data_IF_955681714044
#
_entry.id   IF_955681714044
#
_cell.length_a   1.000
_cell.length_b   1.000
_cell.length_c   1.000
_cell.angle_alpha   90.00
_cell.angle_beta   90.00
_cell.angle_gamma   90.00
#
_symmetry.space_group_name_H-M   'P 1'
#
loop_
_entity.id
_entity.type
_entity.pdbx_description
1 polymer ?
#
# COMPACT_ATOMS: atom_id res chain seq x y z
N UNK A 1 8.53 5.11 -8.58
CA UNK A 1 8.57 4.26 -7.13
C UNK A 1 10.05 3.26 -6.96
N UNK A 2 10.12 2.42 -6.18
CA UNK A 2 11.05 1.69 -5.57
C UNK A 2 11.65 1.00 -6.98
N UNK A 3 10.84 -0.04 -8.02
CA UNK A 3 10.97 -0.77 -9.30
C UNK A 3 11.18 0.30 -10.22
N UNK A 4 10.43 1.18 -10.82
CA UNK A 4 11.31 2.49 -11.28
C UNK A 4 12.48 2.83 -10.91
N UNK A 5 13.01 3.34 -10.19
CA UNK A 5 14.26 3.26 -10.01
C UNK A 5 15.35 2.11 -9.99
N UNK A 6 15.08 0.81 -9.91
CA UNK A 6 15.74 -0.06 -9.97
C UNK A 6 15.76 -0.25 -11.32
N UNK A 7 14.99 -0.17 -11.99
CA UNK A 7 14.79 -0.46 -13.89
C UNK A 7 15.91 1.08 -14.24
N UNK A 8 15.76 2.06 -13.77
CA UNK A 8 16.12 3.22 -14.53
C UNK A 8 17.64 3.12 -13.91
N UNK A 9 18.28 2.72 -13.03
CA UNK A 9 19.27 2.04 -12.48
C UNK A 9 20.29 1.01 -12.91
N UNK A 10 19.25 0.34 -13.33
CA UNK A 10 19.51 -0.83 -14.19
C UNK A 10 20.18 -1.78 -12.92
N UNK A 11 19.54 -1.65 -11.60
CA UNK A 11 19.65 -2.45 -9.91
C UNK A 11 18.99 -3.26 -10.10
N UNK A 12 18.83 -4.82 -9.44
CA UNK A 12 17.97 -5.41 -8.67
C UNK A 12 17.58 -4.83 -7.56
N UNK A 13 16.00 -4.97 -7.53
CA UNK A 13 15.11 -4.25 -6.99
C UNK A 13 15.80 -4.90 -4.78
N UNK A 14 15.50 -5.73 -5.10
CA UNK A 14 15.96 -6.07 -3.52
C UNK A 14 17.44 -5.47 -2.86
N UNK A 15 18.24 -5.66 -3.92
CA UNK A 15 19.79 -4.87 -3.77
C UNK A 15 19.73 -3.37 -3.01
N UNK A 16 18.42 -2.68 -4.37
CA UNK A 16 18.53 -1.44 -4.31
C UNK A 16 17.80 -0.84 -2.64
N UNK A 17 16.68 -1.66 -2.26
CA UNK A 17 15.73 -1.66 -1.23
C UNK A 17 16.39 -2.18 -0.16
N UNK A 18 17.53 -3.35 0.36
CA UNK A 18 18.59 -3.54 0.94
C UNK A 18 19.43 -2.11 1.61
N UNK A 19 20.25 -1.52 0.92
CA UNK A 19 21.06 -0.60 0.47
C UNK A 19 20.64 0.48 1.36
N UNK A 20 19.38 0.88 0.74
CA UNK A 20 18.27 2.06 1.56
C UNK A 20 18.00 1.82 2.31
N UNK A 21 17.29 0.94 2.55
CA UNK A 21 16.94 0.27 4.44
C UNK A 21 18.50 0.75 5.24
N UNK A 22 19.31 -0.16 4.65
CA UNK A 22 20.96 0.26 5.33
C UNK A 22 20.94 1.91 5.95
N UNK A 23 20.93 2.44 4.79
CA UNK A 23 21.15 3.70 4.90
C UNK A 23 20.05 4.57 6.24
N UNK A 24 18.94 4.04 5.48
CA UNK A 24 17.90 4.77 6.19
C UNK A 24 18.26 4.39 7.79
N UNK A 25 18.13 3.29 8.46
CA UNK A 25 18.60 2.86 9.56
C UNK A 25 20.10 3.36 10.31
N UNK A 26 21.17 3.92 9.67
CA UNK A 26 22.24 4.60 9.71
C UNK A 26 21.98 5.90 10.12
N UNK A 27 21.52 7.34 9.41
CA UNK A 27 20.54 8.38 9.85
C UNK A 27 19.93 8.52 11.04
N UNK A 28 18.72 7.28 11.00
CA UNK A 28 18.11 7.16 12.56
C UNK A 28 18.86 6.80 13.25
N UNK A 29 20.19 6.53 12.99
CA UNK A 29 20.99 5.91 14.38
C UNK A 29 21.76 7.92 14.59
N UNK A 30 22.38 7.74 13.90
CA UNK A 30 22.79 9.56 13.46
C UNK A 30 22.38 10.18 14.44
N UNK A 31 20.69 10.31 13.98
CA UNK A 31 19.53 11.41 14.75
C UNK A 31 19.23 10.59 16.30
N UNK A 32 19.84 9.74 16.78
CA UNK A 32 19.71 8.86 18.16
C UNK A 32 18.19 8.95 18.01
N UNK A 33 17.46 8.33 16.99
CA UNK A 33 16.08 8.03 17.11
C UNK A 33 16.28 6.38 18.05
N UNK A 34 15.23 6.60 18.49
CA UNK A 34 14.57 5.07 19.09
C UNK A 34 14.04 4.29 18.09
N UNK A 35 14.73 3.07 17.94
CA UNK A 35 14.44 1.82 17.06
C UNK A 35 13.09 1.51 17.66
N UNK A 36 11.99 0.84 16.23
CA UNK A 36 11.05 0.37 16.55
C UNK A 36 11.16 -1.14 17.22
N UNK A 37 10.47 -1.77 18.08
CA UNK A 37 10.00 -3.02 18.87
C UNK A 37 10.29 -3.90 17.62
N UNK A 38 9.65 -3.48 16.40
CA UNK A 38 9.38 -4.82 15.61
C UNK A 38 9.76 -3.64 14.00
N UNK A 39 10.66 -4.27 13.44
CA UNK A 39 11.15 -3.68 11.84
C UNK A 39 10.53 -4.27 10.84
N UNK A 40 9.27 -4.77 10.49
CA UNK A 40 9.05 -5.82 9.77
C UNK A 40 8.87 -4.85 8.02
N UNK A 41 9.60 -5.73 7.33
CA UNK A 41 9.26 -4.84 5.40
C UNK A 41 7.64 -5.85 5.14
N UNK A 42 7.82 -5.24 4.07
CA UNK A 42 6.33 -5.74 3.52
C UNK A 42 6.22 -7.19 2.84
N UNK A 43 7.45 -7.14 2.64
CA UNK A 43 8.06 -8.45 1.74
C UNK A 43 8.11 -9.98 2.82
N UNK A 44 8.30 -9.23 3.69
CA UNK A 44 8.72 -10.10 5.37
C UNK A 44 6.81 -10.89 6.11
N UNK A 45 5.54 -9.53 5.74
CA UNK A 45 4.47 -9.33 6.01
C UNK A 45 3.52 -10.19 5.31
N UNK A 46 3.82 -11.05 3.96
CA UNK A 46 3.34 -11.02 3.15
C UNK A 46 2.41 -12.16 3.57
N UNK A 47 2.98 -13.34 4.28
CA UNK A 47 2.17 -14.62 5.17
C UNK A 47 1.53 -14.01 5.97
N UNK A 48 1.03 -12.75 6.49
CA UNK A 48 0.03 -12.45 7.30
C UNK A 48 -0.73 -11.61 6.30
N UNK A 49 -0.38 -10.70 5.57
CA UNK A 49 -1.79 -10.37 4.43
C UNK A 49 -2.67 -11.19 4.06
N UNK A 50 -1.99 -12.44 3.67
CA UNK A 50 -2.74 -13.56 2.37
C UNK A 50 -4.11 -13.84 3.42
N UNK A 51 -3.99 -14.23 4.80
CA UNK A 51 -5.13 -14.50 5.43
C UNK A 51 -6.19 -13.49 5.15
N UNK A 52 -5.51 -12.25 5.61
CA UNK A 52 -6.30 -11.42 6.09
C UNK A 52 -7.28 -10.59 4.60
N UNK A 53 -6.91 -10.65 3.74
CA UNK A 53 -7.63 -10.66 2.56
C UNK A 53 -8.14 -11.38 1.71
N UNK A 54 -7.99 -12.56 2.08
CA UNK A 54 -9.37 -14.16 2.37
C UNK A 54 -10.52 -13.89 3.16
N UNK A 55 -10.16 -13.22 3.93
CA UNK A 55 -11.06 -12.86 5.23
C UNK A 55 -11.80 -11.75 4.56
N UNK A 56 -11.61 -10.82 4.11
CA UNK A 56 -12.06 -9.66 3.78
C UNK A 56 -12.91 -10.12 2.55
N UNK A 57 -12.48 -10.65 1.39
CA UNK A 57 -13.35 -11.61 0.76
C UNK A 57 -14.32 -12.69 1.19
N UNK A 58 -14.10 -13.22 1.86
CA UNK A 58 -15.25 -14.12 2.55
C UNK A 58 -16.20 -13.04 3.18
N UNK A 59 -16.17 -12.10 4.04
CA UNK A 59 -16.81 -11.04 4.48
C UNK A 59 -17.64 -10.22 3.24
N UNK A 60 -17.67 -10.18 1.83
CA UNK A 60 -17.69 -9.80 1.24
C UNK A 60 -17.05 -8.09 0.98
N UNK A 61 -16.36 -8.01 2.02
CA UNK A 61 -15.58 -6.58 1.75
C UNK A 61 -14.83 -6.37 1.21
N UNK A 62 -14.15 -7.19 0.26
CA UNK A 62 -13.39 -7.56 -0.88
C UNK A 62 -13.88 -7.92 -2.12
N UNK A 63 -13.45 -8.00 -3.52
CA UNK A 63 -13.98 -8.55 -4.50
C UNK A 63 -13.18 -8.43 -5.45
N UNK A 64 -13.05 -9.95 -6.12
CA UNK A 64 -12.03 -9.90 -7.34
C UNK A 64 -12.34 -9.34 -8.90
N UNK A 65 -11.66 -8.63 -8.97
CA UNK A 65 -11.79 -7.93 -10.85
C UNK A 65 -10.63 -8.14 -11.50
N UNK A 66 -10.64 -9.28 -12.19
CA UNK A 66 -9.86 -9.64 -13.59
C UNK A 66 -8.35 -10.04 -13.07
N UNK A 67 -8.46 -10.83 -11.80
CA UNK A 67 -7.15 -11.41 -10.88
C UNK A 67 -7.08 -10.67 -10.26
N UNK A 68 -7.23 -9.23 -10.02
CA UNK A 68 -6.35 -8.21 -9.27
C UNK A 68 -7.95 -8.16 -7.99
N UNK A 69 -7.79 -7.66 -6.91
CA UNK A 69 -8.46 -8.04 -5.59
C UNK A 69 -8.34 -6.65 -5.27
N UNK A 70 -9.83 -6.30 -5.08
CA UNK A 70 -10.40 -4.85 -4.23
C UNK A 70 -10.96 -5.08 -3.18
N UNK A 71 -11.03 -3.99 -2.39
CA UNK A 71 -11.86 -3.43 -1.09
C UNK A 71 -12.69 -2.63 -1.76
N UNK A 72 -14.08 -2.88 -1.24
CA UNK A 72 -15.19 -2.00 -1.51
C UNK A 72 -15.46 -1.21 -0.34
N UNK A 73 -15.10 -0.11 -0.41
CA UNK A 73 -15.43 1.19 0.55
C UNK A 73 -16.80 1.31 0.75
N UNK A 74 -18.18 0.53 -0.01
CA UNK A 74 -19.00 0.59 0.88
C UNK A 74 -19.40 -0.29 1.58
N UNK A 75 -18.25 -1.35 2.00
CA UNK A 75 -18.45 -2.18 3.00
C UNK A 75 -18.33 -1.77 4.17
N UNK A 76 -17.53 -0.14 4.20
CA UNK A 76 -17.43 0.14 5.69
C UNK A 76 -17.99 1.53 5.82
N UNK A 77 -18.79 1.77 6.61
CA UNK A 77 -19.72 2.46 6.65
C UNK A 77 -18.91 4.01 7.55
N UNK A 78 -17.84 4.13 8.05
CA UNK A 78 -16.89 4.65 8.30
C UNK A 78 -15.65 5.73 7.29
N UNK A 79 -16.27 4.62 6.46
CA UNK A 79 -15.09 5.38 5.40
C UNK A 79 -15.08 6.48 5.08
N UNK A 80 -13.67 7.47 5.55
CA UNK A 80 -13.36 8.73 4.85
C UNK A 80 -13.60 9.33 6.94
N UNK A 81 -13.49 8.91 7.29
CA UNK A 81 -13.66 9.88 8.84
C UNK A 81 -12.03 10.07 9.16
N UNK A 82 -11.41 9.40 8.93
CA UNK A 82 -9.75 9.52 9.02
C UNK A 82 -9.72 11.10 8.29
N UNK A 83 -9.97 11.34 7.08
CA UNK A 83 -9.36 11.81 6.23
C UNK A 83 -10.26 13.30 6.70
N UNK A 84 -11.40 13.27 6.87
CA UNK A 84 -12.62 14.06 6.61
C UNK A 84 -12.70 14.86 5.19
N UNK A 85 -12.43 14.11 3.77
CA UNK A 85 -12.40 14.59 2.72
C UNK A 85 -13.58 14.77 1.94
N UNK A 86 -14.28 15.24 0.91
CA UNK A 86 -15.51 14.34 0.11
C UNK A 86 -14.74 13.83 -1.08
N UNK A 87 -15.69 13.11 -1.29
CA UNK A 87 -15.75 12.50 -2.62
C UNK A 87 -14.74 12.59 -4.02
N UNK A 88 -14.73 13.61 -4.22
CA UNK A 88 -13.73 14.09 -5.37
C UNK A 88 -12.81 14.18 -4.88
N UNK A 89 -12.43 15.17 -3.53
CA UNK A 89 -11.11 15.50 -3.10
C UNK A 89 -10.23 14.10 -2.89
N UNK A 90 -10.99 12.79 -2.70
CA UNK A 90 -10.36 11.41 -2.67
C UNK A 90 -10.16 10.80 -3.70
N UNK A 91 -10.95 11.31 -4.78
CA UNK A 91 -10.82 10.46 -6.36
C UNK A 91 -9.55 11.31 -6.80
N UNK A 92 -9.47 12.73 -6.42
CA UNK A 92 -8.90 13.06 -7.28
C UNK A 92 -7.02 13.03 -6.99
N UNK A 93 -7.52 13.29 -5.11
CA UNK A 93 -6.04 12.10 -4.58
C UNK A 93 -5.27 11.04 -4.65
N UNK A 94 -6.50 10.17 -5.22
CA UNK A 94 -6.65 8.36 -5.03
C UNK A 94 -5.43 8.38 -6.65
N UNK A 95 -5.81 8.70 -7.75
CA UNK A 95 -5.48 9.02 -8.77
C UNK A 95 -3.44 9.91 -8.76
N UNK A 96 -3.80 10.83 -7.90
CA UNK A 96 -1.94 11.55 -7.62
C UNK A 96 -1.22 10.12 -7.17
N UNK A 97 -1.87 9.31 -6.08
CA UNK A 97 -1.29 8.71 -4.78
C UNK A 97 -1.04 7.44 -5.15
N UNK A 98 -1.15 6.78 -6.37
CA UNK A 98 -1.33 5.58 -7.08
C UNK A 98 -2.45 4.77 -6.66
N UNK A 99 -3.67 5.14 -6.95
CA UNK A 99 -4.89 4.47 -7.04
C UNK A 99 -5.24 4.70 -8.39
N UNK A 100 -6.37 3.52 -8.89
CA UNK A 100 -6.29 3.55 -10.13
C UNK A 100 -7.84 3.75 -10.71
N UNK A 101 -9.04 5.23 -10.13
CA UNK A 101 -9.89 5.39 -10.12
C UNK A 101 -10.59 4.82 -11.64
N UNK A 102 -10.07 5.30 -12.87
CA UNK A 102 -10.57 4.78 -13.82
C UNK A 102 -10.23 3.47 -14.50
N UNK A 103 -10.10 2.62 -13.16
CA UNK A 103 -10.09 0.81 -13.85
C UNK A 103 -11.16 0.85 -14.22
N UNK A 104 -11.87 0.13 -15.24
CA UNK A 104 -12.96 -0.45 -15.54
C UNK A 104 -13.75 -1.81 -14.92
N UNK A 105 -15.05 -2.00 -14.51
CA UNK A 105 -15.21 -2.87 -13.28
C UNK A 105 -14.96 -2.57 -12.24
N UNK A 106 -14.41 -1.42 -11.47
CA UNK A 106 -14.45 -1.03 -10.02
C UNK A 106 -16.13 -0.75 -9.72
N UNK A 107 -16.71 -1.33 -8.36
CA UNK A 107 -18.07 -0.97 -7.76
C UNK A 107 -17.46 0.28 -7.43
N UNK A 108 -16.61 0.97 -6.98
CA UNK A 108 -16.34 2.64 -6.72
C UNK A 108 -14.64 2.90 -7.25
N UNK A 109 -14.84 4.32 -8.02
CA UNK A 109 -13.78 4.60 -8.19
C UNK A 109 -12.86 5.06 -7.01
N UNK A 110 -13.08 4.98 -5.97
CA UNK A 110 -12.35 4.63 -5.07
C UNK A 110 -11.80 3.91 -4.18
#
# INVERSE_FOLDING_TARGET
PLLERAVRDGEDWTGLAERETALFREDMIALRMLPPRHYIGAVEAIPGIVPLVERLCAMGAAYELEGDIYFSVASDRHFGEVSNLDAEAMRLLSAERGGDPERPGKKNPL
#
